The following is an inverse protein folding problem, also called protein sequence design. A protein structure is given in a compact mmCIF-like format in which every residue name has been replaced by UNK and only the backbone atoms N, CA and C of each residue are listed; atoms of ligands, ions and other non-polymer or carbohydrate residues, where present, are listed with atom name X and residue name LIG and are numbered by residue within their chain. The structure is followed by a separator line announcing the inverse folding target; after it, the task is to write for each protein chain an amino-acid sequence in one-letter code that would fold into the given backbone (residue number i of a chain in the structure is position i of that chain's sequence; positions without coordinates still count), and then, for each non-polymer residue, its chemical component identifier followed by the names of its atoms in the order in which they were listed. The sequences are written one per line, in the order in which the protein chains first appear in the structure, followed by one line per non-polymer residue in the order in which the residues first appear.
data_IF_905853335563
#
_entry.id   IF_905853335563
#
_cell.length_a   1.000
_cell.length_b   1.000
_cell.length_c   1.000
_cell.angle_alpha   90.00
_cell.angle_beta   90.00
_cell.angle_gamma   90.00
#
_symmetry.space_group_name_H-M   'P 1'
#
loop_
_entity.id
_entity.type
_entity.pdbx_description
1 polymer ?
#
# COMPACT_ATOMS: atom_id res chain seq x y z
N UNK A 1 -5.12 -7.93 28.56
CA UNK A 1 -3.96 -8.57 27.89
C UNK A 1 -4.10 -9.38 26.67
N UNK A 2 -5.51 -9.18 25.96
CA UNK A 2 -6.01 -9.52 24.82
C UNK A 2 -5.00 -8.89 23.71
N UNK A 3 -5.74 -7.43 24.01
CA UNK A 3 -5.39 -5.71 23.21
C UNK A 3 -3.61 -5.93 22.83
N UNK A 4 -3.07 -6.03 24.54
CA UNK A 4 -1.40 -6.02 24.08
C UNK A 4 -0.76 -7.05 23.64
N UNK A 5 -1.48 -7.76 23.07
CA UNK A 5 -0.53 -8.84 22.23
C UNK A 5 -0.97 -8.64 20.74
N UNK A 6 -2.52 -8.63 20.70
CA UNK A 6 -3.17 -8.68 19.25
C UNK A 6 -2.92 -7.26 18.38
N UNK A 7 -2.22 -5.97 18.79
CA UNK A 7 -1.68 -5.11 17.81
C UNK A 7 -0.65 -5.41 17.52
N UNK A 8 0.28 -5.78 18.46
CA UNK A 8 2.03 -6.08 17.70
C UNK A 8 1.64 -7.38 16.75
N UNK A 9 0.50 -8.53 16.89
CA UNK A 9 0.67 -9.45 16.19
C UNK A 9 0.19 -9.19 15.06
N UNK A 10 -0.89 -8.32 14.92
CA UNK A 10 -1.38 -8.16 13.07
C UNK A 10 -1.02 -6.87 12.46
N UNK A 11 -0.09 -5.92 13.22
CA UNK A 11 1.21 -5.38 12.68
C UNK A 11 2.05 -5.87 12.24
N UNK A 12 2.84 -6.66 12.72
CA UNK A 12 3.56 -7.46 12.15
C UNK A 12 3.70 -8.56 11.14
N UNK A 13 2.00 -9.03 10.61
CA UNK A 13 1.40 -9.65 9.61
C UNK A 13 1.35 -8.73 8.47
N UNK A 14 0.88 -7.72 9.08
CA UNK A 14 0.52 -6.70 7.82
C UNK A 14 2.10 -5.92 7.23
N UNK A 15 3.23 -5.76 8.30
CA UNK A 15 4.61 -5.48 7.88
C UNK A 15 5.23 -6.41 7.18
N UNK A 16 5.02 -7.40 7.45
CA UNK A 16 5.70 -8.36 6.30
C UNK A 16 4.88 -8.87 5.33
N UNK A 17 3.66 -8.98 5.11
CA UNK A 17 3.21 -9.07 4.16
C UNK A 17 3.17 -8.08 3.18
N UNK A 18 2.79 -7.18 3.14
CA UNK A 18 3.43 -6.34 2.49
C UNK A 18 4.79 -6.08 1.75
N UNK A 19 5.47 -6.04 2.86
CA UNK A 19 6.78 -5.91 2.11
C UNK A 19 7.12 -7.58 1.35
N UNK A 20 6.77 -8.87 1.36
CA UNK A 20 6.63 -9.61 0.49
C UNK A 20 5.51 -9.61 -0.99
N UNK A 21 4.57 -9.26 -0.31
CA UNK A 21 3.65 -8.39 -1.86
C UNK A 21 4.27 -7.60 -2.50
N UNK A 22 5.42 -6.77 -2.30
CA UNK A 22 6.12 -5.99 -2.99
C UNK A 22 7.27 -6.76 -3.91
N UNK A 23 7.35 -7.48 -3.38
CA UNK A 23 8.61 -8.61 -3.96
C UNK A 23 7.98 -9.38 -5.02
N UNK A 24 7.10 -10.15 -4.62
CA UNK A 24 5.97 -10.71 -5.69
C UNK A 24 5.60 -9.64 -6.94
N UNK A 25 5.11 -8.67 -6.65
CA UNK A 25 4.69 -7.60 -7.75
C UNK A 25 6.07 -7.33 -8.37
N UNK A 26 7.00 -6.80 -7.58
CA UNK A 26 8.49 -6.58 -8.43
C UNK A 26 8.83 -7.70 -9.65
N UNK A 27 8.68 -9.03 -8.82
CA UNK A 27 9.04 -10.27 -10.02
C UNK A 27 8.04 -10.37 -11.04
N UNK A 28 7.20 -10.41 -10.52
CA UNK A 28 5.93 -10.82 -11.58
C UNK A 28 5.60 -9.36 -12.55
N UNK A 29 6.32 -8.23 -12.47
CA UNK A 29 6.08 -7.23 -13.27
C UNK A 29 7.00 -7.41 -14.22
N UNK A 30 8.33 -7.55 -13.73
CA UNK A 30 9.45 -7.82 -14.73
C UNK A 30 9.34 -9.47 -16.04
N UNK A 31 8.02 -10.25 -15.38
CA UNK A 31 7.64 -11.52 -16.29
C UNK A 31 6.29 -11.12 -17.15
N UNK A 32 5.49 -9.77 -16.56
CA UNK A 32 4.02 -9.77 -16.99
C UNK A 32 3.83 -8.02 -16.77
N UNK A 33 4.79 -7.35 -17.66
CA UNK A 33 4.71 -5.97 -17.82
C UNK A 33 2.95 -5.28 -18.12
N UNK A 34 2.28 -5.57 -17.12
CA UNK A 34 0.91 -5.48 -17.54
C UNK A 34 0.42 -5.08 -16.47
N UNK A 35 0.77 -3.64 -14.96
CA UNK A 35 0.50 -3.61 -13.87
C UNK A 35 -0.97 -4.32 -13.01
N UNK A 36 -2.19 -3.85 -14.56
CA UNK A 36 -3.20 -4.18 -14.22
C UNK A 36 -3.63 -5.77 -14.27
N UNK A 37 -3.06 -6.28 -15.13
CA UNK A 37 -3.43 -7.44 -15.11
C UNK A 37 -2.94 -8.03 -13.81
N UNK A 38 -1.78 -7.92 -13.24
CA UNK A 38 -1.28 -8.35 -12.30
C UNK A 38 -2.20 -8.07 -11.07
N UNK A 39 -2.39 -6.82 -10.76
CA UNK A 39 -3.98 -6.50 -9.85
C UNK A 39 -4.86 -7.13 -10.00
N UNK A 40 -5.52 -7.34 -11.52
CA UNK A 40 -6.40 -7.60 -11.70
C UNK A 40 -7.29 -9.17 -11.25
N UNK A 41 -5.54 -10.09 -11.90
CA UNK A 41 -6.13 -11.40 -10.73
C UNK A 41 -5.65 -11.85 -9.33
N UNK A 42 -4.87 -10.94 -8.86
CA UNK A 42 -4.56 -10.88 -7.62
C UNK A 42 -6.27 -11.04 -6.55
N UNK A 43 -7.03 -9.60 -7.38
CA UNK A 43 -8.07 -9.07 -6.16
C UNK A 43 -8.81 -10.41 -7.05
N UNK A 44 -9.29 -11.45 -8.19
CA UNK A 44 -9.89 -12.31 -8.44
C UNK A 44 -9.93 -13.50 -7.64
N UNK A 45 -8.61 -14.11 -7.77
CA UNK A 45 -8.07 -14.85 -7.13
C UNK A 45 -8.92 -15.02 -5.58
N UNK A 46 -8.60 -13.37 -4.78
CA UNK A 46 -9.04 -13.01 -3.65
C UNK A 46 -10.65 -13.16 -3.46
N UNK A 47 -11.16 -12.89 -5.05
CA UNK A 47 -12.61 -12.64 -4.71
C UNK A 47 -12.99 -14.26 -4.62
N UNK A 48 -12.68 -14.55 -5.55
CA UNK A 48 -13.26 -16.24 -5.55
C UNK A 48 -12.70 -17.10 -4.45
N UNK A 49 -11.59 -17.05 -3.82
CA UNK A 49 -11.14 -18.34 -3.02
C UNK A 49 -12.17 -17.52 -1.80
N UNK A 50 -12.73 -16.44 -1.47
CA UNK A 50 -13.38 -15.80 -0.35
C UNK A 50 -15.12 -16.13 -1.00
N UNK A 51 -15.51 -16.37 -1.98
CA UNK A 51 -16.54 -16.79 -2.14
C UNK A 51 -17.45 -17.50 -0.80
N UNK A 52 -16.68 -19.20 -0.81
CA UNK A 52 -17.00 -19.58 0.03
C UNK A 52 -17.98 -19.18 1.73
N UNK A 53 -17.08 -18.06 2.10
CA UNK A 53 -16.96 -17.25 3.50
C UNK A 53 -18.34 -16.26 3.09
N UNK A 54 -18.10 -15.64 1.63
CA UNK A 54 -19.81 -15.15 1.64
C UNK A 54 -20.92 -15.08 2.21
N UNK A 55 -21.78 -15.94 2.67
CA UNK A 55 -22.85 -16.16 3.44
C UNK A 55 -22.21 -16.43 4.97
N UNK A 56 -21.37 -16.50 5.36
CA UNK A 56 -21.06 -16.00 6.98
C UNK A 56 -21.51 -14.58 7.16
N UNK A 57 -21.73 -13.49 6.29
CA UNK A 57 -21.57 -12.02 6.11
C UNK A 57 -22.75 -11.79 5.76
N UNK A 58 -23.79 -10.88 6.65
CA UNK A 58 -25.22 -10.44 5.90
C UNK A 58 -25.21 -9.63 5.63
N UNK A 59 -24.60 -8.98 3.98
CA UNK A 59 -24.79 -7.42 3.03
C UNK A 59 -26.28 -7.39 2.93
N UNK A 60 -27.33 -8.16 3.40
CA UNK A 60 -28.31 -7.33 3.01
C UNK A 60 -29.06 -6.55 3.90
N UNK A 61 -28.40 -6.61 5.27
CA UNK A 61 -28.52 -5.43 6.19
C UNK A 61 -27.72 -4.01 5.90
N UNK A 62 -26.85 -3.89 5.18
CA UNK A 62 -25.97 -2.65 5.12
C UNK A 62 -26.70 -1.40 4.58
N UNK A 63 -26.25 -0.54 5.09
CA UNK A 63 -27.01 0.59 4.90
C UNK A 63 -26.73 1.13 2.93
N UNK A 64 -27.22 2.24 2.24
CA UNK A 64 -26.58 2.32 0.76
C UNK A 64 -25.17 3.19 0.77
N UNK A 65 -25.12 3.47 1.91
CA UNK A 65 -23.46 4.43 2.12
C UNK A 65 -22.73 3.28 1.94
N UNK A 66 -22.90 2.06 2.38
CA UNK A 66 -21.72 1.08 2.87
C UNK A 66 -21.35 0.87 1.35
N UNK A 67 -22.22 0.61 -0.27
CA UNK A 67 -21.55 0.71 -1.27
C UNK A 67 -21.27 1.53 -2.44
N UNK A 68 -21.16 2.62 -1.87
CA UNK A 68 -20.64 4.05 -1.89
C UNK A 68 -19.30 3.51 -1.52
N UNK A 69 -19.04 4.19 -0.49
CA UNK A 69 -17.76 3.77 0.49
C UNK A 69 -17.13 2.77 0.12
N UNK A 70 -17.67 1.62 -0.25
CA UNK A 70 -16.60 0.32 -1.15
C UNK A 70 -16.27 0.79 -2.64
N UNK A 71 -16.97 1.28 -3.06
CA UNK A 71 -16.64 1.61 -4.39
C UNK A 71 -15.54 2.83 -4.39
N UNK A 72 -15.53 3.59 -3.54
CA UNK A 72 -14.27 4.51 -3.61
C UNK A 72 -12.94 3.76 -2.85
N UNK A 73 -12.88 2.56 -2.23
CA UNK A 73 -12.12 1.97 -1.54
C UNK A 73 -11.94 1.02 -2.80
N UNK A 74 -12.54 0.34 -3.47
CA UNK A 74 -12.19 -0.17 -4.77
C UNK A 74 -11.57 0.34 -5.96
N UNK A 75 -11.96 1.89 -6.13
CA UNK A 75 -11.19 2.73 -7.09
C UNK A 75 -9.64 3.19 -6.58
N UNK A 76 -9.72 3.40 -5.32
CA UNK A 76 -8.93 4.30 -4.69
C UNK A 76 -7.53 3.27 -4.97
N UNK A 77 -8.18 1.86 -4.27
CA UNK A 77 -6.98 1.14 -3.95
C UNK A 77 -6.77 0.14 -5.56
N UNK A 78 -7.32 -0.06 -6.28
CA UNK A 78 -7.16 -0.63 -7.92
C UNK A 78 -6.30 0.78 -8.27
N UNK A 79 -6.61 1.29 -8.29
CA UNK A 79 -5.02 2.69 -8.76
C UNK A 79 -4.32 2.58 -7.96
N UNK A 80 -3.78 2.99 -6.33
CA UNK A 80 -3.09 2.76 -5.79
C UNK A 80 -2.28 1.66 -6.31
N UNK A 81 -2.84 0.13 -6.13
CA UNK A 81 -1.92 -0.44 -6.36
C UNK A 81 -1.10 -0.72 -7.88
N UNK A 82 -2.21 -0.60 -8.67
CA UNK A 82 -1.64 -0.07 -10.01
C UNK A 82 -0.34 0.83 -10.21
N UNK A 83 -0.84 1.95 -9.92
CA UNK A 83 0.34 2.78 -9.43
C UNK A 83 1.37 2.15 -9.01
N UNK A 84 1.48 1.58 -7.97
CA UNK A 84 2.51 0.60 -7.15
C UNK A 84 3.29 -0.79 -8.17
N UNK A 85 2.21 -0.89 -8.32
CA UNK A 85 3.44 -2.11 -9.01
C UNK A 85 4.23 -1.88 -10.77
N UNK A 86 3.79 -0.28 -11.21
CA UNK A 86 3.81 0.49 -12.05
C UNK A 86 5.53 1.15 -11.70
N UNK A 87 5.43 1.85 -10.56
CA UNK A 87 6.59 2.13 -9.95
C UNK A 87 7.46 0.74 -9.76
N UNK A 88 7.17 -0.42 -9.14
CA UNK A 88 8.41 -1.90 -9.08
C UNK A 88 8.94 -2.06 -10.31
N UNK A 89 8.72 -1.55 -11.58
CA UNK A 89 8.67 -1.94 -12.82
C UNK A 89 10.44 -1.66 -12.72
N UNK A 90 10.20 -0.40 -12.62
CA UNK A 90 12.00 -0.22 -12.87
C UNK A 90 12.51 0.81 -11.56
N UNK A 91 11.52 1.05 -10.62
CA UNK A 91 12.22 1.32 -9.33
C UNK A 91 12.54 0.26 -8.40
N UNK A 92 13.81 0.78 -7.32
CA UNK A 92 14.31 -0.03 -6.74
C UNK A 92 13.13 -0.05 -4.79
N UNK A 93 13.36 -1.51 -4.62
CA UNK A 93 12.33 -1.37 -3.25
C UNK A 93 13.02 -0.52 -2.45
N UNK A 94 14.04 -0.84 -1.85
CA UNK A 94 14.60 0.10 -1.21
C UNK A 94 14.54 1.53 -1.10
N UNK A 95 14.07 2.53 -2.39
CA UNK A 95 13.41 3.24 -2.61
C UNK A 95 12.12 3.62 -2.00
N UNK A 96 11.59 2.80 -3.17
CA UNK A 96 10.07 2.96 -3.06
C UNK A 96 9.36 2.60 -2.13
N UNK A 97 9.86 2.13 -0.41
CA UNK A 97 9.77 1.68 0.79
C UNK A 97 9.14 3.44 1.64
N UNK A 98 10.59 3.43 1.72
CA UNK A 98 10.91 4.88 1.73
C UNK A 98 9.81 5.84 1.91
N UNK A 99 9.81 6.14 0.44
CA UNK A 99 8.86 6.90 0.07
C UNK A 99 7.50 6.96 0.76
N UNK A 100 6.83 5.82 0.80
CA UNK A 100 5.54 5.78 1.33
C UNK A 100 5.62 6.51 2.85
N UNK A 101 6.33 6.79 3.93
CA UNK A 101 6.46 7.34 4.93
C UNK A 101 6.03 8.68 4.01
N UNK A 102 5.69 9.31 3.40
CA UNK A 102 4.85 10.57 3.00
C UNK A 102 3.69 10.52 3.27
N UNK A 103 3.32 9.38 3.63
CA UNK A 103 1.63 9.16 3.80
C UNK A 103 0.95 10.29 4.84
N UNK A 104 1.90 10.06 6.04
CA UNK A 104 1.64 10.90 7.50
C UNK A 104 1.53 12.21 6.69
N UNK A 105 2.61 13.22 6.09
CA UNK A 105 2.47 14.02 5.46
C UNK A 105 1.17 14.69 4.71
N UNK A 106 0.81 13.81 3.53
CA UNK A 106 -0.32 13.88 2.76
C UNK A 106 -1.81 13.91 3.75
N UNK A 107 -1.51 13.18 5.07
CA UNK A 107 -3.03 13.28 5.76
C UNK A 107 -2.55 14.60 6.48
N UNK A 108 -1.78 14.60 7.09
CA UNK A 108 -1.65 16.64 7.60
C UNK A 108 -1.68 17.33 6.83
N UNK A 109 -1.40 17.67 6.14
CA UNK A 109 -1.85 18.64 4.83
C UNK A 109 -2.98 18.70 4.41
N UNK A 110 -3.86 17.21 4.75
CA UNK A 110 -5.37 17.39 4.38
C UNK A 110 -5.94 17.49 5.76
N UNK A 111 -5.02 17.67 6.70
CA UNK A 111 -6.01 17.93 8.11
C UNK A 111 -6.05 19.71 8.22
N UNK A 112 -4.95 20.59 7.97
CA UNK A 112 -4.56 21.47 7.43
C UNK A 112 -5.61 22.08 6.98
N UNK A 113 -6.08 21.59 5.48
CA UNK A 113 -6.73 22.47 4.41
C UNK A 113 -8.44 21.76 5.13
N UNK A 114 -8.73 20.96 5.35
CA UNK A 114 -10.15 20.45 5.53
C UNK A 114 -10.66 20.68 6.70
N UNK A 115 -9.69 20.54 7.82
CA UNK A 115 -10.28 20.76 9.30
C UNK A 115 -9.63 21.49 10.41
N UNK A 116 -8.62 22.42 9.71
CA UNK A 116 -7.71 23.54 9.85
C UNK A 116 -7.52 23.51 11.26
N UNK A 117 -6.50 21.93 11.33
CA UNK A 117 -5.59 21.77 12.48
C UNK A 117 -4.84 22.31 11.90
N UNK A 118 -3.90 23.46 13.31
CA UNK A 118 -2.36 23.63 12.93
C UNK A 118 -1.18 22.29 13.53
N UNK A 119 -0.24 22.14 12.91
CA UNK A 119 0.42 20.88 13.12
C UNK A 119 1.10 21.46 14.59
N UNK A 120 1.65 21.04 15.69
CA UNK A 120 2.74 21.17 16.70
C UNK A 120 3.75 21.15 15.95
N UNK A 121 4.55 22.07 17.30
CA UNK A 121 5.80 21.94 17.09
C UNK A 121 6.81 20.27 16.49
N UNK A 122 6.51 19.55 17.05
CA UNK A 122 6.59 18.03 17.17
C UNK A 122 6.20 17.24 15.95
N UNK A 123 5.06 17.49 15.27
CA UNK A 123 4.85 17.07 14.10
C UNK A 123 5.44 18.18 12.94
N UNK A 124 5.71 18.98 13.03
CA UNK A 124 6.59 20.35 12.04
C UNK A 124 7.82 19.28 12.07
N UNK A 125 8.53 19.61 12.85
CA UNK A 125 9.37 18.62 13.20
C UNK A 125 10.19 17.17 12.89
N UNK A 126 9.08 16.07 12.72
CA UNK A 126 8.70 15.30 11.84
C UNK A 126 8.50 15.62 10.62
N UNK A 127 8.05 16.26 9.98
CA UNK A 127 7.48 16.75 8.68
C UNK A 127 8.96 16.93 7.83
N UNK A 128 10.55 17.45 9.24
CA UNK A 128 11.39 18.19 8.65
C UNK A 128 12.28 16.70 8.41
N UNK A 129 11.89 15.38 8.90
CA UNK A 129 13.20 14.68 9.03
C UNK A 129 12.56 13.92 8.13
N UNK A 130 11.00 13.43 7.67
CA UNK A 130 10.55 12.47 6.38
C UNK A 130 10.93 13.52 5.11
N UNK A 131 11.31 14.37 4.65
CA UNK A 131 11.93 15.63 3.65
C UNK A 131 13.27 15.18 3.60
N UNK A 132 14.18 15.33 4.50
CA UNK A 132 15.83 14.86 4.97
C UNK A 132 15.78 13.55 4.40
N UNK A 133 15.21 12.27 5.41
CA UNK A 133 15.43 10.81 5.18
C UNK A 133 15.35 10.46 3.55
N UNK A 134 14.31 10.75 2.79
CA UNK A 134 13.73 10.89 1.58
C UNK A 134 15.11 11.41 0.62
N UNK A 135 15.33 12.70 0.93
CA UNK A 135 16.56 13.12 -0.14
C UNK A 135 17.61 12.30 0.22
N UNK A 136 17.81 11.77 1.50
CA UNK A 136 19.04 10.71 1.25
C UNK A 136 18.90 9.38 0.74
N UNK A 137 17.54 8.81 0.79
CA UNK A 137 16.92 7.69 0.61
C UNK A 137 17.47 8.13 -1.33
N UNK A 138 16.50 8.65 -1.53
CA UNK A 138 16.24 9.05 -2.94
C UNK A 138 17.63 9.86 -3.72
N UNK A 139 18.77 10.33 -3.32
CA UNK A 139 19.80 10.92 -3.49
C UNK A 139 21.35 9.77 -3.46
N UNK A 140 21.03 8.06 -3.00
CA UNK A 140 21.99 7.10 -2.09
C UNK A 140 23.25 6.90 -3.39
N UNK A 141 21.98 6.53 -4.73
CA UNK A 141 22.49 6.04 -6.24
C UNK A 141 23.70 7.04 -6.91
N UNK A 142 23.02 8.30 -7.15
CA UNK A 142 23.16 9.19 -7.71
C UNK A 142 24.29 10.40 -7.07
N UNK A 143 24.49 9.97 -5.96
CA UNK A 143 25.77 10.59 -4.96
C UNK A 143 25.14 11.87 -4.72
N UNK A 144 24.36 12.46 -5.19
CA UNK A 144 23.41 13.86 -4.71
C UNK A 144 22.01 14.10 -5.29
N UNK A 145 21.44 14.31 -4.46
CA UNK A 145 20.00 14.83 -4.61
C UNK A 145 19.86 15.66 -5.71
N UNK A 146 18.61 15.52 -7.33
CA UNK A 146 18.50 16.85 -7.76
C UNK A 146 17.22 16.56 -8.19
N UNK A 147 16.53 17.57 -8.09
CA UNK A 147 15.08 17.56 -8.01
C UNK A 147 14.58 16.68 -9.19
N UNK A 148 15.84 16.67 -10.64
CA UNK A 148 14.90 15.80 -11.54
C UNK A 148 14.54 14.16 -10.89
N UNK A 149 15.03 13.65 -9.88
CA UNK A 149 14.74 13.02 -9.65
C UNK A 149 13.74 12.40 -9.30
N UNK A 150 12.76 13.46 -8.80
CA UNK A 150 11.27 13.59 -8.49
C UNK A 150 10.09 13.02 -9.99
N UNK A 151 11.27 13.48 -10.82
CA UNK A 151 10.30 13.60 -12.25
C UNK A 151 10.68 12.05 -13.01
N UNK A 152 11.49 11.20 -12.14
CA UNK A 152 11.59 9.94 -12.69
C UNK A 152 10.18 9.04 -12.56
N UNK A 153 10.09 8.37 -13.03
CA UNK A 153 8.49 7.62 -13.82
C UNK A 153 8.21 6.99 -12.85
N UNK A 154 9.06 5.96 -11.93
CA UNK A 154 9.03 5.24 -10.96
C UNK A 154 8.34 5.96 -9.59
N UNK A 155 9.15 6.89 -9.43
CA UNK A 155 8.60 7.87 -8.24
C UNK A 155 7.62 8.90 -8.29
N UNK A 156 7.16 9.15 -9.49
CA UNK A 156 6.11 9.77 -10.20
C UNK A 156 5.09 8.93 -9.88
N UNK A 157 4.77 7.35 -10.32
CA UNK A 157 3.84 6.38 -10.34
C UNK A 157 3.48 6.41 -8.64
N UNK A 158 4.99 6.60 -7.29
CA UNK A 158 5.08 6.31 -6.38
C UNK A 158 3.99 7.20 -5.25
N UNK A 159 4.74 8.03 -6.17
CA UNK A 159 3.61 9.33 -5.25
C UNK A 159 2.09 9.30 -5.69
N UNK A 160 1.57 8.59 -7.15
CA UNK A 160 0.10 8.25 -7.20
C UNK A 160 0.26 7.45 -6.07
N UNK A 161 0.37 6.40 -6.53
CA UNK A 161 0.21 5.02 -5.79
C UNK A 161 -0.04 5.32 -4.35
N UNK A 162 0.82 6.55 -3.62
CA UNK A 162 0.80 7.15 -1.75
C UNK A 162 -0.46 7.96 -1.50
N UNK A 163 -0.66 8.69 -3.12
CA UNK A 163 -2.01 9.39 -2.74
C UNK A 163 -3.09 9.00 -2.48
N UNK A 164 -3.66 7.97 -3.60
CA UNK A 164 -4.43 7.13 -4.00
C UNK A 164 -4.54 5.56 -2.42
N UNK A 165 -3.98 5.35 -2.10
CA UNK A 165 -3.91 4.26 -0.84
C UNK A 165 -3.96 5.25 0.45
N UNK A 166 -3.52 6.91 0.42
CA UNK A 166 -3.68 7.51 1.50
C UNK A 166 -5.01 7.56 1.47
N UNK A 167 -5.49 7.96 0.27
CA UNK A 167 -7.71 7.80 0.52
C UNK A 167 -8.57 6.91 0.99
N UNK A 168 -7.66 5.52 -0.07
CA UNK A 168 -8.27 4.18 0.62
C UNK A 168 -8.15 4.30 2.82
N UNK A 169 -7.27 4.76 2.55
CA UNK A 169 -6.97 4.17 4.27
C UNK A 169 -8.22 5.09 4.88
N UNK A 170 -8.67 6.16 4.60
CA UNK A 170 -10.07 6.90 4.86
C UNK A 170 -10.92 6.37 4.45
N UNK A 171 -11.42 6.29 3.26
CA UNK A 171 -12.59 5.41 3.66
C UNK A 171 -12.87 4.08 3.77
N UNK A 172 -11.75 3.54 3.75
CA UNK A 172 -11.81 1.69 4.61
C UNK A 172 -12.22 1.97 5.76
N UNK A 173 -11.65 3.43 6.35
CA UNK A 173 -12.02 3.29 7.98
C UNK A 173 -13.77 3.84 7.83
N UNK A 174 -14.22 4.89 6.92
CA UNK A 174 -15.37 4.92 7.35
C UNK A 174 -16.50 3.14 6.90
N UNK A 175 -15.88 2.69 5.88
CA UNK A 175 -16.33 1.52 5.02
C UNK A 175 -16.82 0.43 6.91
N UNK A 176 -15.75 0.21 7.38
CA UNK A 176 -15.68 -0.45 8.48
C UNK A 176 -16.43 -0.20 9.63
N UNK A 177 -16.18 1.37 9.60
CA UNK A 177 -17.47 1.71 10.94
C UNK A 177 -18.99 1.25 10.45
N UNK A 178 -19.40 1.42 8.72
CA UNK A 178 -21.13 0.78 8.46
C UNK A 178 -20.75 -0.60 8.61
N UNK A 179 -19.89 -1.18 8.83
CA UNK A 179 -20.34 -2.90 8.32
C UNK A 179 -19.20 -3.48 10.17
N UNK A 180 -18.44 -4.78 9.28
CA UNK A 180 -17.43 -5.19 9.93
C UNK A 180 -16.33 -5.09 8.98
N UNK A 181 -15.14 -6.00 9.93
CA UNK A 181 -13.92 -6.00 9.24
C UNK A 181 -13.69 -6.87 8.37
N UNK A 182 -15.05 -8.38 8.21
CA UNK A 182 -14.77 -9.03 7.10
C UNK A 182 -15.62 -8.74 6.30
N UNK A 183 -16.85 -8.11 5.98
CA UNK A 183 -17.50 -7.36 5.17
C UNK A 183 -16.90 -6.29 4.35
N UNK A 184 -16.02 -5.54 4.94
CA UNK A 184 -15.20 -4.15 4.39
C UNK A 184 -13.89 -5.43 3.78
N UNK A 185 -13.12 -6.21 4.20
CA UNK A 185 -12.72 -6.82 3.38
C UNK A 185 -13.20 -7.78 2.07
N UNK A 186 -14.19 -8.10 2.37
CA UNK A 186 -14.98 -8.62 1.19
C UNK A 186 -15.11 -7.82 0.05
N UNK A 187 -16.09 -6.84 0.69
CA UNK A 187 -16.42 -5.62 -0.59
C UNK A 187 -15.19 -4.83 -1.14
N UNK A 188 -13.75 -4.97 -0.53
CA UNK A 188 -12.66 -4.09 -0.82
C UNK A 188 -11.97 -5.07 -1.80
N UNK A 189 -12.07 -6.86 -1.93
CA UNK A 189 -12.01 -7.62 -3.06
C UNK A 189 -12.79 -7.30 -4.01
N UNK A 190 -14.28 -7.22 -4.12
CA UNK A 190 -14.96 -7.36 -4.95
C UNK A 190 -14.82 -6.13 -5.62
N UNK A 191 -14.84 -5.17 -5.07
CA UNK A 191 -14.81 -4.03 -5.59
C UNK A 191 -13.55 -3.54 -6.71
N UNK A 192 -11.77 -4.12 -5.73
CA UNK A 192 -11.28 -3.76 -6.40
C UNK A 192 -11.22 -4.82 -8.05
N UNK A 193 -11.47 -6.35 -7.73
CA UNK A 193 -11.68 -6.72 -8.92
C UNK A 193 -12.58 -6.02 -9.93
N UNK A 194 -13.75 -5.89 -9.85
CA UNK A 194 -14.67 -4.93 -10.79
C UNK A 194 -13.81 -3.91 -11.32
N UNK A 195 -13.07 -2.63 -10.20
CA UNK A 195 -12.55 -1.82 -10.96
C UNK A 195 -10.99 -1.95 -11.69
N UNK A 196 -10.01 -2.70 -11.38
CA UNK A 196 -9.00 -3.18 -11.44
C UNK A 196 -10.00 -3.93 -13.52
N UNK A 197 -10.78 -4.71 -13.59
CA UNK A 197 -11.45 -4.94 -15.02
C UNK A 197 -11.77 -4.22 -15.59
N UNK A 198 -12.57 -3.03 -15.56
CA UNK A 198 -13.04 -2.11 -15.95
C UNK A 198 -11.73 -0.78 -15.97
N UNK A 199 -10.50 -0.88 -15.56
CA UNK A 199 -9.48 -0.24 -15.94
C UNK A 199 -8.77 -0.98 -17.24
N UNK A 200 -8.97 -2.72 -17.14
CA UNK A 200 -8.46 -3.19 -18.05
C UNK A 200 -9.34 -3.09 -19.54
N UNK A 201 -11.05 -3.19 -19.16
CA UNK A 201 -10.95 -3.09 -20.86
C UNK A 201 -11.25 -1.41 -21.31
N UNK A 202 -11.07 -0.33 -20.35
CA UNK A 202 -11.14 1.18 -21.02
C UNK A 202 -9.82 1.40 -21.80
N UNK A 203 -8.87 0.62 -21.29
CA UNK A 203 -7.29 1.20 -22.08
C UNK A 203 -7.34 0.42 -22.88
N UNK A 204 -6.23 1.17 -23.40
CA UNK A 204 -6.29 0.82 -25.41
C UNK A 204 -5.98 -0.86 -25.53
N UNK A 205 -6.09 -1.43 -26.43
CA UNK A 205 -6.20 -2.61 -26.93
C UNK A 205 -4.61 -2.99 -26.88
N UNK A 206 -4.13 -3.83 -26.65
CA UNK A 206 -2.77 -3.98 -25.70
C UNK A 206 -2.68 -4.09 -24.40
N UNK A 207 -2.85 -3.70 -23.52
CA UNK A 207 -2.75 -3.15 -22.06
C UNK A 207 -2.91 -4.54 -21.68
N UNK A 208 -3.99 -5.48 -21.85
CA UNK A 208 -4.20 -6.62 -21.04
C UNK A 208 -4.24 -7.79 -22.39
N UNK A 209 -3.43 -9.06 -21.75
CA UNK A 209 -3.60 -10.38 -22.56
C UNK A 209 -4.00 -11.41 -21.25
N UNK A 210 -4.96 -12.34 -21.37
CA UNK A 210 -5.42 -13.54 -21.20
C UNK A 210 -4.33 -14.38 -20.29
N UNK A 211 -3.34 -14.16 -21.47
CA UNK A 211 -2.19 -15.06 -21.54
C UNK A 211 -1.46 -14.87 -20.21
N UNK A 212 -1.65 -13.86 -18.96
CA UNK A 212 -1.28 -14.45 -17.71
C UNK A 212 -1.68 -15.70 -16.38
N UNK A 213 -2.78 -15.89 -17.08
CA UNK A 213 -3.69 -17.24 -16.37
C UNK A 213 -3.53 -18.23 -16.91
N UNK A 214 -3.17 -17.78 -18.82
CA UNK A 214 -2.77 -19.01 -19.27
C UNK A 214 -1.27 -19.13 -19.35
N UNK A 215 -0.07 -18.76 -18.93
CA UNK A 215 1.11 -18.79 -18.72
C UNK A 215 1.99 -19.94 -17.93
N UNK A 216 3.13 -20.76 -18.46
CA UNK A 216 3.24 -21.62 -17.86
C UNK A 216 3.62 -21.98 -16.37
N UNK A 217 3.28 -23.21 -15.49
CA UNK A 217 2.95 -23.77 -13.85
C UNK A 217 4.01 -22.73 -13.21
N UNK A 218 5.11 -21.98 -13.70
CA UNK A 218 5.55 -21.28 -12.58
C UNK A 218 5.75 -19.82 -12.33
N UNK A 219 4.54 -19.27 -12.89
CA UNK A 219 3.79 -17.66 -12.26
C UNK A 219 2.49 -18.00 -11.27
N UNK A 220 1.38 -19.29 -11.78
CA UNK A 220 0.76 -19.56 -10.93
C UNK A 220 0.73 -19.58 -9.08
N UNK A 221 2.29 -20.22 -8.83
CA UNK A 221 2.33 -20.36 -7.66
C UNK A 221 2.61 -19.15 -6.78
N UNK A 222 3.21 -18.11 -7.82
CA UNK A 222 3.53 -16.36 -7.77
C UNK A 222 2.34 -15.88 -7.28
N UNK A 223 1.44 -16.04 -7.94
CA UNK A 223 0.18 -14.97 -8.52
C UNK A 223 -0.53 -15.59 -7.04
N UNK A 224 -0.81 -17.08 -6.58
CA UNK A 224 -1.32 -17.54 -5.39
C UNK A 224 -0.44 -16.71 -4.58
N UNK A 225 0.33 -16.50 -4.26
CA UNK A 225 1.08 -16.14 -2.96
C UNK A 225 1.70 -14.72 -2.65
N UNK A 226 1.43 -14.00 -3.93
CA UNK A 226 0.70 -12.62 -4.09
C UNK A 226 -0.52 -11.99 -3.75
N UNK A 227 -1.77 -12.84 -4.11
CA UNK A 227 -2.82 -13.03 -3.50
C UNK A 227 -2.95 -13.25 -2.11
N UNK A 228 -2.54 -14.14 -1.60
CA UNK A 228 -2.35 -14.86 0.00
C UNK A 228 -2.07 -13.21 0.76
N UNK A 229 -0.30 -13.35 0.38
CA UNK A 229 0.26 -11.75 0.87
C UNK A 229 -0.92 -10.37 0.60
N UNK A 230 -1.26 -10.39 -0.42
CA UNK A 230 -2.17 -9.21 -0.43
C UNK A 230 -3.36 -9.11 0.77
N UNK A 231 -3.80 -10.47 0.63
CA UNK A 231 -4.98 -11.00 1.82
C UNK A 231 -4.73 -10.53 3.16
N UNK A 232 -4.20 -11.36 3.24
CA UNK A 232 -3.36 -11.24 5.11
C UNK A 232 -2.89 -10.02 5.04
N UNK A 233 -2.52 -8.93 4.26
CA UNK A 233 -2.25 -7.52 4.50
C UNK A 233 -3.21 -6.85 4.66
N UNK A 234 -4.29 -6.93 3.55
CA UNK A 234 -5.50 -6.17 4.02
C UNK A 234 -6.33 -6.22 4.82
N UNK A 235 -6.06 -7.81 5.31
CA UNK A 235 -7.42 -8.03 6.26
C UNK A 235 -6.42 -7.43 7.83
N UNK A 236 -5.32 -7.43 7.88
CA UNK A 236 -4.29 -6.74 9.27
C UNK A 236 -4.26 -5.65 8.87
N UNK A 237 -4.54 -4.79 8.03
CA UNK A 237 -5.03 -3.28 7.76
C UNK A 237 -6.21 -3.23 8.47
N UNK A 238 -7.75 -3.78 8.09
CA UNK A 238 -8.47 -3.53 8.63
C UNK A 238 -9.03 -4.08 10.15
N UNK A 239 -8.36 -4.93 10.19
CA UNK A 239 -8.11 -4.82 11.85
C UNK A 239 -7.30 -3.82 12.69
N UNK A 240 -6.59 -3.78 12.39
CA UNK A 240 -5.61 -2.30 13.13
C UNK A 240 -6.31 -1.16 12.91
N UNK A 241 -6.88 -0.80 11.67
CA UNK A 241 -8.55 0.21 11.64
C UNK A 241 -9.16 0.18 12.83
N UNK A 242 -9.37 -1.40 13.04
CA UNK A 242 -10.68 -1.01 13.67
C UNK A 242 -10.33 -0.63 15.40
N UNK A 243 -9.12 -1.39 15.48
CA UNK A 243 -8.06 -1.31 16.75
C UNK A 243 -7.88 -0.43 17.36
N UNK A 244 -7.31 0.99 16.22
CA UNK A 244 -6.07 1.91 16.17
C UNK A 244 -7.02 3.01 15.27
N UNK A 245 -6.93 4.49 15.76
CA UNK A 245 -6.85 5.47 14.76
C UNK A 245 -6.10 5.26 13.86
N UNK A 246 -7.13 5.99 12.37
CA UNK A 246 -6.11 5.67 10.97
C UNK A 246 -4.69 5.89 10.90
N UNK A 247 -4.05 7.44 11.77
CA UNK A 247 -2.94 7.83 11.64
C UNK A 247 -1.87 6.83 12.59
N UNK A 248 -1.91 6.28 14.11
CA UNK A 248 -1.64 5.58 14.19
C UNK A 248 -1.19 4.53 13.82
N UNK A 249 -1.80 4.01 13.51
CA UNK A 249 -1.76 2.42 12.42
C UNK A 249 -1.02 2.68 11.41
N UNK A 250 -1.29 3.76 10.38
CA UNK A 250 -0.15 3.92 9.13
C UNK A 250 1.20 4.16 9.88
N UNK A 251 1.33 5.15 11.12
CA UNK A 251 2.86 4.89 11.54
C UNK A 251 3.31 3.70 11.57
N UNK A 252 2.91 3.32 12.18
CA UNK A 252 3.51 1.72 12.87
C UNK A 252 3.52 0.55 11.00
N UNK A 253 3.12 1.21 10.35
CA UNK A 253 2.65 0.66 8.88
C UNK A 253 4.22 0.94 8.18
N UNK A 254 4.79 2.29 8.55
CA UNK A 254 6.26 2.33 8.18
C UNK A 254 7.22 1.96 8.31
N UNK A 255 7.62 1.02 9.96
CA UNK A 255 8.14 0.09 9.81
C UNK A 255 8.65 -1.21 8.87
N UNK A 256 7.62 -1.18 7.70
CA UNK A 256 7.73 -1.75 6.48
C UNK A 256 8.69 -1.24 5.63
N UNK A 257 8.98 -0.37 5.79
CA UNK A 257 10.14 0.73 4.76
C UNK A 257 11.51 -0.38 5.05
N UNK A 258 11.95 -0.52 6.28
CA UNK A 258 12.56 -1.43 7.07
C UNK A 258 12.98 -2.77 6.55
N UNK A 259 11.60 -3.35 6.25
CA UNK A 259 11.82 -4.96 5.69
C UNK A 259 11.71 -4.73 4.22
N UNK A 260 11.18 -3.82 3.68
CA UNK A 260 11.36 -3.24 2.05
C UNK A 260 13.18 -3.29 1.80
N UNK A 261 13.55 -2.53 2.42
CA UNK A 261 15.34 -2.58 2.71
C UNK A 261 16.11 -3.52 2.75
N UNK A 262 15.65 -4.06 3.53
CA UNK A 262 16.39 -5.43 3.30
C UNK A 262 16.32 -6.69 2.68
N UNK A 263 15.02 -6.68 2.31
CA UNK A 263 14.69 -7.40 0.62
C UNK A 263 15.18 -6.92 -0.51
N UNK A 264 15.22 -5.52 -0.75
CA UNK A 264 15.76 -5.07 -1.77
C UNK A 264 17.30 -5.46 -1.70
N UNK A 265 17.72 -5.38 -0.83
CA UNK A 265 19.56 -5.61 -0.56
C UNK A 265 19.65 -7.27 -0.57
N UNK A 266 18.80 -7.95 -0.14
CA UNK A 266 18.89 -9.58 0.40
C UNK A 266 18.66 -10.41 -1.25
N UNK A 267 17.22 -9.81 -1.87
CA UNK A 267 16.60 -10.41 -3.12
C UNK A 267 16.90 -9.89 -4.71
N UNK A 268 17.00 -8.38 -4.36
CA UNK A 268 17.61 -7.65 -5.74
C UNK A 268 19.03 -7.35 -5.42
N UNK A 269 19.68 -7.41 -4.85
CA UNK A 269 21.31 -6.70 -4.69
C UNK A 269 21.56 -5.78 -4.88
N UNK A 270 20.54 -4.48 -4.47
CA UNK A 270 20.14 -3.18 -4.82
C UNK A 270 21.61 -2.52 -4.01
N UNK A 271 22.27 -1.19 -4.31
CA UNK A 271 23.30 -0.96 -3.72
C UNK A 271 23.02 0.18 -3.10
N UNK A 272 24.14 1.29 -2.52
CA UNK A 272 23.73 2.41 -1.81
C UNK A 272 23.45 2.15 -0.67
N UNK A 273 23.24 0.86 0.11
CA UNK A 273 22.40 0.73 1.03
C UNK A 273 22.67 1.92 2.46
N UNK A 274 24.27 2.05 2.85
CA UNK A 274 24.33 3.06 4.17
C UNK A 274 23.45 4.32 3.89
N UNK A 275 23.31 4.64 3.41
CA UNK A 275 22.44 5.80 2.86
C UNK A 275 21.20 5.78 2.90
N UNK A 276 20.21 4.56 2.26
CA UNK A 276 18.97 3.99 2.20
C UNK A 276 18.69 3.63 3.69
N UNK A 277 19.69 3.77 4.22
CA UNK A 277 19.28 2.84 5.98
C UNK A 277 19.42 4.20 6.54
N UNK A 278 20.04 4.92 6.60
CA UNK A 278 19.81 6.39 7.60
C UNK A 278 18.73 7.12 7.13
N UNK A 279 18.49 7.04 5.57
CA UNK A 279 17.65 8.35 5.18
C UNK A 279 16.02 7.26 5.57
N UNK A 280 16.16 5.70 5.45
CA UNK A 280 14.60 5.10 6.22
C UNK A 280 14.43 5.27 7.52
N UNK A 281 15.54 5.11 8.38
CA UNK A 281 15.05 5.13 10.05
C UNK A 281 15.03 7.13 10.49
N UNK A 282 15.61 7.87 10.14
CA UNK A 282 14.69 9.24 9.68
C UNK A 282 13.25 9.31 8.89
N UNK A 283 12.90 8.94 8.32
CA UNK A 283 11.88 9.05 7.42
C UNK A 283 10.54 8.06 8.59
N UNK A 284 11.38 6.87 9.05
CA UNK A 284 10.34 6.45 10.26
C UNK A 284 10.12 6.92 11.51
N UNK A 285 10.85 7.51 11.59
CA UNK A 285 11.05 8.86 13.08
C UNK A 285 10.35 9.75 12.69
N UNK A 286 10.63 10.13 11.63
CA UNK A 286 10.14 11.48 11.13
C UNK A 286 8.62 10.82 11.49
N UNK A 287 7.43 9.74 10.56
CA UNK A 287 6.37 9.22 10.65
C UNK A 287 5.80 9.41 12.11
N UNK A 288 6.90 8.63 13.16
CA UNK A 288 6.19 8.25 14.26
C UNK A 288 5.84 9.66 14.64
N UNK A 289 6.95 10.84 15.01
CA UNK A 289 6.59 12.07 15.28
C UNK A 289 5.75 12.99 14.92
N UNK A 290 5.37 13.20 13.92
CA UNK A 290 3.68 13.45 13.19
C UNK A 290 3.05 12.79 13.97
N UNK A 291 2.95 11.32 14.47
CA UNK A 291 1.45 10.72 15.03
C UNK A 291 1.36 11.01 16.24
N UNK A 292 2.91 11.10 16.98
CA UNK A 292 2.92 11.70 18.78
C UNK A 292 2.28 12.33 18.98
N UNK A 293 2.90 13.70 18.13
CA UNK A 293 3.04 15.00 18.74
C UNK A 293 1.93 15.47 17.14
N UNK A 294 0.20 15.21 17.42
CA UNK A 294 -0.23 15.47 16.43
C UNK A 294 -1.05 16.85 17.34
#
# INVERSE_FOLDING_TARGET
MLHGILIPLVVGIRIFANSFLNVFQKRLIAAVPNALEINFVMYLLLSLGMLPFAPAFPFGTLPPEFWFWAALVGIAGSCGNACMVKALERGELSVLGPVNAWKPVVAMIGGILLLSEIPSAGGTAGLGLIVWGSYLVLGADEGKFRFRILLRTDIRYRFAALFCTALEAVFLKKLILLSSTGQAFLANCWAGAVFCLLGTLLLPRGAVSPAVLLRPRGHAAMLILLALCFGAMQYATNTAFLLLPVGPALALFQLSAVVNLWLGWKLFHESGMRRKIAGTVLTVVGAVLIILFK
#
